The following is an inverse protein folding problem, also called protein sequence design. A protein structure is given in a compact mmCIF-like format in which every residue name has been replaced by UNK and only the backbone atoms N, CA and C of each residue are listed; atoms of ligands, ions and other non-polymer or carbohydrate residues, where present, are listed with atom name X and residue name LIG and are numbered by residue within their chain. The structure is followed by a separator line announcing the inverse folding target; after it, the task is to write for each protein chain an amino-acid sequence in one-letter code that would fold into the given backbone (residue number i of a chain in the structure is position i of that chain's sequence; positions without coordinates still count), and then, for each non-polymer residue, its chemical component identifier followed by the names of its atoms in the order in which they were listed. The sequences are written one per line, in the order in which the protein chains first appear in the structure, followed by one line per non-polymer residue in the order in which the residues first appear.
data_IF_653993973791
#
_entry.id   IF_653993973791
#
_cell.length_a   1.000
_cell.length_b   1.000
_cell.length_c   1.000
_cell.angle_alpha   90.00
_cell.angle_beta   90.00
_cell.angle_gamma   90.00
#
_symmetry.space_group_name_H-M   'P 1'
#
loop_
_entity.id
_entity.type
_entity.pdbx_description
1 polymer ?
#
# COMPACT_ATOMS: atom_id res chain seq x y z
N UNK A 1 -17.89 5.42 -12.16
CA UNK A 1 -16.55 4.46 -12.83
C UNK A 1 -15.60 5.46 -11.68
N UNK A 2 -15.14 6.52 -11.47
CA UNK A 2 -14.22 7.12 -10.30
C UNK A 2 -14.57 6.49 -8.52
N UNK A 3 -15.74 6.66 -8.53
CA UNK A 3 -15.89 6.03 -7.01
C UNK A 3 -15.64 4.73 -6.88
N UNK A 4 -15.62 3.88 -7.80
CA UNK A 4 -14.96 2.25 -7.99
C UNK A 4 -13.68 2.37 -7.93
N UNK A 5 -13.01 3.36 -8.50
CA UNK A 5 -11.91 3.20 -8.39
C UNK A 5 -11.32 3.67 -7.46
N UNK A 6 -11.39 4.38 -7.09
CA UNK A 6 -11.29 5.18 -5.68
C UNK A 6 -11.55 4.02 -4.27
N UNK A 7 -12.56 3.84 -4.08
CA UNK A 7 -12.58 2.10 -3.34
C UNK A 7 -11.73 1.12 -3.05
N UNK A 8 -11.38 0.80 -4.61
CA UNK A 8 -10.42 -0.45 -4.51
C UNK A 8 -9.27 -0.18 -4.25
N UNK A 9 -8.54 1.79 -4.60
CA UNK A 9 -7.55 2.35 -4.22
C UNK A 9 -7.49 1.97 -2.46
N UNK A 10 -8.45 2.73 -1.48
CA UNK A 10 -8.51 2.23 -0.66
C UNK A 10 -8.42 0.83 0.36
N UNK A 11 -9.20 -0.39 -0.43
CA UNK A 11 -9.01 -0.81 -0.19
C UNK A 11 -7.65 -1.76 -0.32
N UNK A 12 -7.19 -1.47 -1.56
CA UNK A 12 -5.45 -2.16 -1.12
C UNK A 12 -4.15 -1.24 -0.43
N UNK A 13 -4.92 -0.12 -0.21
CA UNK A 13 -4.06 0.70 1.16
C UNK A 13 -3.86 -0.19 2.51
N UNK A 14 -5.45 -0.63 2.33
CA UNK A 14 -5.51 -1.39 4.37
C UNK A 14 -4.84 -2.97 4.09
N UNK A 15 -3.91 -2.65 3.10
CA UNK A 15 -3.50 -4.21 3.26
C UNK A 15 -2.37 -4.37 3.04
N UNK A 16 -1.70 -3.41 2.81
CA UNK A 16 0.01 -2.80 3.06
C UNK A 16 0.72 -2.90 4.64
N UNK A 17 1.36 -3.74 4.83
CA UNK A 17 2.32 -3.88 6.32
C UNK A 17 3.64 -3.48 5.52
N UNK A 18 3.88 -2.49 7.24
CA UNK A 18 5.21 -2.20 7.53
C UNK A 18 5.93 -3.12 7.99
N UNK A 19 7.26 -2.87 8.13
CA UNK A 19 8.20 -3.44 9.17
C UNK A 19 8.96 -2.52 9.42
N UNK A 20 9.94 -2.33 10.33
CA UNK A 20 10.89 -1.34 11.18
C UNK A 20 11.63 -0.96 9.70
N UNK A 21 12.54 -0.41 9.74
CA UNK A 21 13.11 0.35 8.69
C UNK A 21 14.54 0.41 9.41
N UNK A 22 15.38 0.98 8.78
CA UNK A 22 17.21 1.13 9.14
C UNK A 22 17.28 2.39 10.50
N UNK A 23 16.36 3.06 10.32
CA UNK A 23 16.02 4.34 10.86
C UNK A 23 15.33 4.25 12.48
N UNK A 24 15.90 5.19 13.35
CA UNK A 24 14.81 4.61 14.70
C UNK A 24 13.52 4.47 13.92
N UNK A 25 12.83 5.78 13.97
CA UNK A 25 11.63 6.15 13.08
C UNK A 25 11.07 5.65 11.91
N UNK A 26 11.84 4.72 10.85
CA UNK A 26 11.82 4.64 9.47
C UNK A 26 11.11 2.97 9.53
N UNK A 27 10.10 2.95 8.52
CA UNK A 27 9.33 1.55 8.16
C UNK A 27 10.08 1.52 7.08
N UNK A 28 9.77 0.33 6.32
CA UNK A 28 9.97 -0.23 4.71
C UNK A 28 8.60 -1.04 4.78
N UNK A 29 8.27 -1.05 3.74
CA UNK A 29 7.43 -1.91 3.25
C UNK A 29 7.84 -3.76 3.42
N UNK A 30 7.05 -4.58 4.03
CA UNK A 30 7.11 -5.92 5.02
C UNK A 30 7.53 -7.00 3.75
N UNK A 31 7.17 -6.94 2.83
CA UNK A 31 6.84 -8.22 1.56
C UNK A 31 6.49 -7.82 0.41
N UNK A 32 6.58 -8.58 -0.09
CA UNK A 32 6.48 -8.56 -1.92
C UNK A 32 4.95 -8.36 -1.95
N UNK A 33 3.91 -9.10 -1.46
CA UNK A 33 2.43 -8.49 -1.22
C UNK A 33 1.58 -7.27 -0.73
N UNK A 34 2.92 -6.59 0.23
CA UNK A 34 2.65 -5.71 0.64
C UNK A 34 2.47 -4.05 -0.75
N UNK A 35 4.33 -4.80 -0.97
CA UNK A 35 4.47 -3.85 -2.46
C UNK A 35 3.32 -3.96 -3.69
N UNK A 36 3.11 -4.98 -4.14
CA UNK A 36 1.62 -5.14 -4.91
C UNK A 36 0.83 -4.83 -4.39
N UNK A 37 0.20 -4.68 -3.03
CA UNK A 37 -1.09 -3.92 -2.69
C UNK A 37 -0.70 -2.30 -2.88
N UNK A 38 0.37 -1.66 -2.27
CA UNK A 38 0.80 -0.67 -2.98
C UNK A 38 1.00 -0.36 -4.06
N UNK A 39 1.42 -0.77 -5.57
CA UNK A 39 1.49 -0.49 -7.10
C UNK A 39 0.17 -0.58 -6.93
N UNK A 40 -0.78 -1.51 -7.05
CA UNK A 40 -2.22 -1.54 -7.08
C UNK A 40 -2.85 -0.53 -6.62
N UNK A 41 -2.70 0.22 -5.12
CA UNK A 41 -3.34 1.39 -5.02
C UNK A 41 -2.79 2.72 -5.67
N UNK A 42 -1.71 2.74 -5.59
CA UNK A 42 -0.70 4.02 -6.85
C UNK A 42 -1.44 4.04 -8.08
N UNK A 43 -1.62 2.64 -8.98
CA UNK A 43 -2.39 2.90 -10.28
C UNK A 43 -3.61 3.18 -10.61
N UNK A 44 -4.51 2.75 -9.42
CA UNK A 44 -5.97 3.05 -9.14
C UNK A 44 -5.93 4.58 -8.76
N UNK A 45 -5.17 5.81 -8.13
CA UNK A 45 -5.69 6.94 -8.04
C UNK A 45 -5.29 7.91 -9.13
#
# INVERSE_FOLDING_TARGET
EAIFRTLAAILHLGNIQFSPGREHDSSTIKDNKSSLHLQMAADLF
#
